data_IF_315189000027
#
_entry.id   IF_315189000027
#
_cell.length_a   1.000
_cell.length_b   1.000
_cell.length_c   1.000
_cell.angle_alpha   90.00
_cell.angle_beta   90.00
_cell.angle_gamma   90.00
#
_symmetry.space_group_name_H-M   'P 1'
#
loop_
_entity.id
_entity.type
_entity.pdbx_description
1 polymer ?
#
# COMPACT_ATOMS: atom_id res chain seq x y z
N UNK A 1 -40.05 41.32 -29.70
CA UNK A 1 -41.10 39.88 -28.83
C UNK A 1 -40.18 39.98 -27.54
N UNK A 2 -41.52 40.18 -26.14
CA UNK A 2 -40.82 39.93 -24.94
C UNK A 2 -41.06 38.41 -24.30
N UNK A 3 -40.13 37.91 -24.16
CA UNK A 3 -40.01 36.82 -23.69
C UNK A 3 -40.03 36.52 -21.63
N UNK A 4 -41.36 36.26 -21.75
CA UNK A 4 -41.86 36.31 -19.97
C UNK A 4 -41.14 35.21 -19.72
N UNK A 5 -40.16 35.03 -19.17
CA UNK A 5 -39.55 33.59 -18.37
C UNK A 5 -39.61 33.69 -17.03
N UNK A 6 -41.09 32.90 -16.99
CA UNK A 6 -41.58 32.32 -15.54
C UNK A 6 -40.57 32.01 -14.70
N UNK A 7 -39.77 32.49 -13.52
CA UNK A 7 -39.13 32.31 -12.46
C UNK A 7 -39.66 31.19 -11.54
N UNK A 8 -40.08 29.84 -11.88
CA UNK A 8 -40.11 29.11 -10.82
C UNK A 8 -39.49 29.35 -9.39
N UNK A 9 -40.09 29.66 -8.75
CA UNK A 9 -39.42 29.80 -7.14
C UNK A 9 -39.11 28.43 -6.78
N UNK A 10 -37.90 28.40 -6.15
CA UNK A 10 -37.76 26.54 -5.10
C UNK A 10 -38.75 27.38 -3.82
N UNK A 11 -39.31 25.88 -3.57
CA UNK A 11 -39.74 26.31 -2.17
C UNK A 11 -38.49 25.87 -0.75
N UNK A 12 -38.67 27.04 0.72
CA UNK A 12 -37.46 26.46 1.06
C UNK A 12 -37.74 24.75 1.52
N UNK A 13 -39.19 24.10 1.64
CA UNK A 13 -39.18 23.05 1.82
C UNK A 13 -38.66 21.66 0.84
N UNK A 14 -38.30 21.93 -0.33
CA UNK A 14 -38.09 21.40 -1.27
C UNK A 14 -36.53 21.18 -1.09
N UNK A 15 -36.01 22.21 -0.57
CA UNK A 15 -34.24 22.39 -0.58
C UNK A 15 -33.99 21.81 1.11
N UNK A 16 -34.77 22.08 1.74
CA UNK A 16 -34.78 20.92 3.07
C UNK A 16 -34.49 19.62 2.80
N UNK A 17 -36.06 19.45 2.12
CA UNK A 17 -36.00 17.79 2.21
C UNK A 17 -34.77 17.03 1.19
N UNK A 18 -34.25 17.95 0.07
CA UNK A 18 -33.35 17.28 -0.52
C UNK A 18 -31.85 17.00 0.10
N UNK A 19 -31.51 18.04 1.00
CA UNK A 19 -30.55 18.32 1.75
C UNK A 19 -30.26 17.31 3.49
N UNK A 20 -31.81 17.30 3.55
CA UNK A 20 -31.57 16.39 4.54
C UNK A 20 -31.59 14.55 4.22
N UNK A 21 -32.01 14.03 2.57
CA UNK A 21 -31.99 13.57 2.08
C UNK A 21 -30.68 13.07 1.76
N UNK A 22 -29.55 13.85 1.15
CA UNK A 22 -28.34 13.87 0.79
C UNK A 22 -27.85 13.75 1.91
N UNK A 23 -27.99 14.10 3.49
CA UNK A 23 -27.25 13.75 4.80
C UNK A 23 -27.23 12.25 4.93
N UNK A 24 -28.83 12.14 5.30
CA UNK A 24 -28.69 10.38 5.24
C UNK A 24 -28.16 9.43 4.85
N UNK A 25 -27.75 9.65 3.42
CA UNK A 25 -26.91 9.14 1.99
C UNK A 25 -25.71 8.37 2.32
N UNK A 26 -25.53 10.25 2.25
CA UNK A 26 -23.56 10.26 2.87
C UNK A 26 -23.52 9.90 4.32
N UNK A 27 -23.92 9.83 5.51
CA UNK A 27 -24.23 9.28 6.85
C UNK A 27 -23.95 7.86 6.62
N UNK A 28 -24.20 7.23 5.86
CA UNK A 28 -24.11 5.43 5.93
C UNK A 28 -22.87 5.21 4.65
N UNK A 29 -23.03 5.69 3.57
CA UNK A 29 -21.93 5.69 2.61
C UNK A 29 -20.58 5.88 2.77
N UNK A 30 -20.62 6.90 3.95
CA UNK A 30 -18.86 7.05 4.14
C UNK A 30 -18.58 6.45 4.74
N UNK A 31 -18.90 5.54 6.13
CA UNK A 31 -18.21 4.62 6.91
C UNK A 31 -18.11 3.08 5.99
N UNK A 32 -18.63 2.83 4.75
CA UNK A 32 -19.23 1.83 4.00
C UNK A 32 -17.90 1.86 3.21
N UNK A 33 -17.22 3.15 2.58
CA UNK A 33 -16.61 3.41 1.71
C UNK A 33 -15.32 3.56 2.05
N UNK A 34 -15.12 3.98 3.69
CA UNK A 34 -13.66 3.09 4.24
C UNK A 34 -13.43 2.36 4.35
N UNK A 35 -14.39 1.49 4.63
CA UNK A 35 -14.06 0.03 4.74
C UNK A 35 -13.70 -0.42 3.34
N UNK A 36 -14.36 -0.16 2.50
CA UNK A 36 -14.32 -0.92 0.89
C UNK A 36 -13.07 -0.50 0.63
N UNK A 37 -12.38 0.70 0.75
CA UNK A 37 -11.08 1.23 0.03
C UNK A 37 -9.76 0.51 1.43
N UNK A 38 -10.25 0.05 2.59
CA UNK A 38 -8.93 -0.71 2.91
C UNK A 38 -9.28 -2.24 2.86
N UNK A 39 -10.32 -2.65 2.40
CA UNK A 39 -10.17 -3.83 1.66
C UNK A 39 -9.59 -3.79 0.36
N UNK A 40 -9.43 -2.83 -0.37
CA UNK A 40 -9.14 -2.83 -1.36
C UNK A 40 -7.23 -2.16 -1.53
N UNK A 41 -7.47 -1.75 -0.52
CA UNK A 41 -5.60 -2.11 0.02
C UNK A 41 -5.07 -3.27 0.60
N UNK A 42 -5.84 -3.99 1.54
CA UNK A 42 -5.68 -5.06 1.36
C UNK A 42 -5.38 -6.46 0.61
N UNK A 43 -6.29 -6.13 -0.65
CA UNK A 43 -6.15 -7.06 -1.81
C UNK A 43 -4.85 -6.68 -2.58
N UNK A 44 -4.49 -4.87 -2.93
CA UNK A 44 -2.99 -5.22 -3.09
C UNK A 44 -2.05 -5.39 -2.40
N UNK A 45 -1.79 -5.09 -1.48
CA UNK A 45 -0.83 -6.04 -0.21
C UNK A 45 -0.58 -7.54 -0.49
N UNK A 46 -1.74 -8.27 -0.73
CA UNK A 46 -1.79 -9.59 -0.74
C UNK A 46 -1.35 -10.02 -2.29
N UNK A 47 -1.74 -9.48 -3.28
CA UNK A 47 -1.07 -9.00 -4.58
C UNK A 47 0.57 -9.26 -4.53
N UNK A 48 1.36 -8.58 -3.87
CA UNK A 48 2.35 -7.59 -4.07
C UNK A 48 3.18 -8.65 -3.06
N UNK A 49 2.54 -9.55 -2.10
CA UNK A 49 3.27 -10.56 -1.24
C UNK A 49 3.44 -11.83 -2.39
N UNK A 50 2.31 -11.90 -2.97
CA UNK A 50 2.19 -13.45 -4.22
C UNK A 50 3.49 -12.85 -5.62
N UNK A 51 3.50 -11.80 -6.05
CA UNK A 51 4.49 -11.62 -6.50
C UNK A 51 6.23 -11.42 -6.22
N UNK A 52 6.74 -11.10 -4.74
CA UNK A 52 7.62 -11.75 -3.63
C UNK A 52 7.94 -12.85 -3.39
N UNK A 53 6.69 -13.98 -3.15
CA UNK A 53 6.83 -14.92 -3.00
C UNK A 53 7.37 -15.83 -4.78
N UNK A 54 6.64 -15.25 -5.61
CA UNK A 54 7.10 -16.23 -7.07
C UNK A 54 9.09 -15.38 -7.20
N UNK A 55 9.22 -14.45 -6.98
CA UNK A 55 10.29 -13.58 -7.15
C UNK A 55 11.76 -14.27 -6.05
N UNK A 56 10.79 -14.59 -5.09
CA UNK A 56 11.95 -15.66 -3.79
C UNK A 56 12.32 -17.26 -3.96
N UNK A 57 11.09 -17.35 -5.25
CA UNK A 57 11.45 -19.13 -5.71
C UNK A 57 12.32 -18.84 -7.13
N UNK A 58 11.95 -17.39 -7.99
CA UNK A 58 13.09 -17.24 -9.14
C UNK A 58 14.07 -17.70 -8.52
N UNK A 59 14.69 -16.48 -7.24
CA UNK A 59 16.14 -16.16 -6.66
C UNK A 59 16.27 -17.89 -6.22
N UNK A 60 15.73 -19.09 -5.60
CA UNK A 60 15.93 -20.16 -5.15
C UNK A 60 16.38 -20.93 -6.75
N UNK A 61 15.82 -20.94 -7.46
CA UNK A 61 16.09 -21.78 -8.29
C UNK A 61 17.44 -21.24 -9.13
N UNK A 62 18.30 -19.76 -9.10
CA UNK A 62 18.74 -19.82 -9.85
C UNK A 62 20.29 -20.01 -8.71
N UNK A 63 19.96 -20.42 -7.20
CA UNK A 63 21.32 -20.08 -6.41
C UNK A 63 20.85 -21.36 -5.87
N UNK A 64 21.12 -22.80 -6.61
CA UNK A 64 21.14 -23.36 -5.25
C UNK A 64 20.23 -23.91 -4.36
N UNK A 65 19.01 -23.55 -4.55
CA UNK A 65 17.54 -23.56 -3.82
C UNK A 65 17.76 -23.20 -2.26
N UNK A 66 18.74 -22.06 -2.32
CA UNK A 66 19.47 -21.37 -1.36
C UNK A 66 17.92 -19.87 -1.12
N UNK A 67 17.36 -19.69 0.03
CA UNK A 67 17.04 -18.23 0.09
C UNK A 67 17.96 -17.53 0.48
N UNK A 68 17.38 -15.80 -0.15
CA UNK A 68 18.04 -15.19 0.27
C UNK A 68 18.35 -14.78 1.41
N UNK A 69 19.22 -14.34 2.42
CA UNK A 69 19.74 -13.75 3.33
C UNK A 69 20.59 -12.28 3.19
N UNK A 70 19.78 -11.81 4.46
CA UNK A 70 19.94 -11.00 5.04
C UNK A 70 21.32 -10.24 5.75
N UNK A 71 22.65 -10.09 5.13
CA UNK A 71 23.53 -10.41 6.04
C UNK A 71 23.93 -8.28 6.27
N UNK A 72 24.18 -8.15 7.41
CA UNK A 72 24.50 -7.16 8.08
C UNK A 72 26.46 -7.31 8.39
N UNK A 73 27.02 -6.58 7.63
CA UNK A 73 28.60 -6.73 7.85
C UNK A 73 28.58 -5.06 8.14
N UNK A 74 29.47 -4.56 9.27
CA UNK A 74 30.04 -3.46 9.70
C UNK A 74 29.33 -2.29 8.96
N UNK A 75 30.39 -2.30 7.55
CA UNK A 75 29.68 -0.80 7.11
C UNK A 75 28.78 -0.53 5.97
N UNK A 76 27.95 -1.94 5.90
CA UNK A 76 27.05 -2.10 4.53
C UNK A 76 25.64 -3.28 5.08
N UNK A 77 24.51 -2.91 4.87
CA UNK A 77 23.49 -4.01 5.08
C UNK A 77 23.55 -4.55 3.57
N UNK A 78 23.31 -5.68 3.08
CA UNK A 78 23.16 -6.51 1.86
C UNK A 78 21.69 -7.20 2.47
N UNK A 79 20.70 -6.38 2.30
CA UNK A 79 19.35 -7.14 2.48
C UNK A 79 18.25 -7.84 1.46
N UNK A 80 17.74 -8.73 2.12
CA UNK A 80 17.10 -9.54 0.71
C UNK A 80 16.20 -9.11 -0.25
N UNK A 81 15.29 -7.96 -0.70
CA UNK A 81 15.13 -6.96 -1.28
C UNK A 81 16.21 -6.88 -2.64
N UNK A 82 17.11 -6.51 -2.43
CA UNK A 82 18.60 -5.94 -3.21
C UNK A 82 19.04 -7.62 -3.50
N UNK A 83 18.47 -8.62 -3.09
CA UNK A 83 18.98 -9.36 -4.20
C UNK A 83 17.91 -10.18 -5.11
N UNK A 84 16.65 -10.02 -4.48
CA UNK A 84 15.83 -10.84 -5.39
C UNK A 84 15.33 -9.33 -6.47
N UNK A 85 15.61 -8.06 -5.96
CA UNK A 85 15.50 -7.46 -7.05
C UNK A 85 15.43 -6.96 -8.76
N UNK A 86 16.45 -8.10 -9.11
CA UNK A 86 16.42 -8.76 -10.27
C UNK A 86 15.08 -9.12 -11.24
N UNK A 87 14.17 -9.94 -9.84
CA UNK A 87 13.20 -10.87 -10.42
C UNK A 87 11.98 -9.75 -9.78
N UNK A 88 11.87 -8.89 -9.47
CA UNK A 88 10.80 -7.88 -9.54
C UNK A 88 10.36 -7.34 -10.29
N UNK A 89 9.40 -6.65 -10.69
CA UNK A 89 9.08 -5.39 -11.48
C UNK A 89 9.61 -4.19 -11.16
N UNK A 90 8.99 -3.57 -9.69
CA UNK A 90 9.33 -2.23 -8.95
C UNK A 90 9.24 -3.01 -7.70
N UNK A 91 10.50 -1.58 -6.83
CA UNK A 91 10.65 -1.73 -6.03
C UNK A 91 9.08 -1.05 -4.78
N UNK A 92 8.14 -0.44 -5.52
CA UNK A 92 7.19 -0.53 -4.59
C UNK A 92 6.18 -1.70 -3.98
N UNK A 93 6.78 -2.70 -4.69
CA UNK A 93 6.09 -4.35 -4.47
C UNK A 93 6.73 -4.46 -3.06
N UNK A 94 7.31 -4.50 -2.54
CA UNK A 94 8.20 -3.99 -1.29
C UNK A 94 7.29 -3.25 -0.06
N UNK A 95 6.52 -2.84 -0.90
CA UNK A 95 5.45 -1.56 0.14
C UNK A 95 4.20 -2.08 0.32
N UNK A 96 3.47 -2.08 1.45
CA UNK A 96 1.92 -2.35 1.76
C UNK A 96 1.62 -0.95 1.30
N UNK A 97 0.20 -0.94 0.84
CA UNK A 97 -0.54 0.86 0.88
C UNK A 97 -1.52 0.75 2.22
N UNK A 98 -1.53 -0.02 2.69
CA UNK A 98 -1.98 -0.23 4.21
C UNK A 98 -1.22 0.32 5.16
N UNK A 99 0.23 -0.06 4.94
CA UNK A 99 1.71 0.82 6.08
C UNK A 99 1.71 2.23 5.99
N UNK A 100 0.95 2.60 7.07
CA UNK A 100 0.60 4.09 7.37
C UNK A 100 2.25 4.80 7.91
N UNK A 101 3.32 3.64 8.12
CA UNK A 101 4.27 3.83 8.77
C UNK A 101 5.29 3.66 8.07
N UNK A 102 5.21 4.24 6.69
CA UNK A 102 6.04 4.17 5.66
C UNK A 102 7.04 3.24 5.23
N UNK A 103 6.82 1.91 6.33
CA UNK A 103 7.73 0.77 6.12
C UNK A 103 9.55 1.46 6.94
N UNK A 104 9.89 0.79 7.98
CA UNK A 104 11.21 1.11 8.20
C UNK A 104 12.42 0.89 6.93
N UNK A 105 12.86 2.00 6.71
CA UNK A 105 13.82 1.81 5.79
C UNK A 105 14.86 1.29 6.17
N UNK A 106 15.01 0.22 5.86
CA UNK A 106 16.24 -1.13 6.08
C UNK A 106 17.62 -0.16 5.21
N UNK A 107 17.71 0.79 5.72
CA UNK A 107 19.24 1.65 5.22
C UNK A 107 20.36 0.99 6.08
N UNK A 108 21.24 0.80 6.00
CA UNK A 108 22.60 1.07 6.93
C UNK A 108 22.73 2.12 7.37
N UNK A 109 23.13 3.22 8.52
CA UNK A 109 23.06 4.15 9.17
C UNK A 109 23.55 5.17 8.47
N UNK A 110 23.58 5.40 6.78
CA UNK A 110 24.48 6.03 6.35
C UNK A 110 24.12 6.23 4.61
N UNK A 111 23.04 5.24 4.09
CA UNK A 111 22.32 4.99 3.26
C UNK A 111 21.47 6.05 2.76
N UNK A 112 21.65 7.14 1.78
CA UNK A 112 20.47 7.77 0.89
C UNK A 112 19.71 6.99 0.24
N UNK A 113 19.94 5.26 0.25
CA UNK A 113 18.85 4.77 -0.51
C UNK A 113 18.19 3.61 0.26
N UNK A 114 17.14 3.90 0.96
CA UNK A 114 16.63 2.43 1.59
C UNK A 114 15.32 2.23 1.00
N UNK A 115 15.39 0.93 0.95
CA UNK A 115 13.65 0.16 -0.01
C UNK A 115 13.00 -0.10 1.47
N UNK A 116 12.01 0.57 1.78
CA UNK A 116 10.88 0.61 2.50
C UNK A 116 10.51 -0.32 2.91
N UNK A 117 10.57 -1.42 3.53
CA UNK A 117 9.93 -3.00 3.82
C UNK A 117 8.62 -2.57 4.44
N UNK A 118 7.49 -2.83 4.04
CA UNK A 118 6.25 -3.32 4.70
C UNK A 118 5.70 -4.81 5.42
N UNK A 119 6.27 -5.68 4.68
CA UNK A 119 6.14 -7.03 5.35
C UNK A 119 7.17 -7.84 5.63
N UNK A 120 6.61 -9.08 7.15
CA UNK A 120 7.47 -9.62 7.47
C UNK A 120 8.65 -10.58 7.40
N UNK A 121 9.31 -10.02 6.10
CA UNK A 121 10.56 -10.52 6.21
C UNK A 121 11.40 -9.20 6.79
N UNK A 122 11.00 -9.39 8.26
CA UNK A 122 11.68 -8.11 9.02
C UNK A 122 12.70 -8.67 9.53
N UNK A 123 14.05 -8.32 9.20
CA UNK A 123 15.16 -8.65 10.51
C UNK A 123 16.36 -9.14 9.08
N UNK A 124 17.61 -8.71 9.56
CA UNK A 124 18.98 -9.75 9.60
C UNK A 124 18.90 -10.50 10.42
N UNK A 125 19.26 -11.77 10.21
CA UNK A 125 18.84 -13.43 11.23
C UNK A 125 19.67 -12.49 12.01
N UNK A 126 19.42 -11.81 13.06
CA UNK A 126 20.29 -11.44 14.53
C UNK A 126 20.11 -13.00 15.08
N UNK A 127 20.93 -13.99 14.73
CA UNK A 127 21.56 -15.18 15.43
C UNK A 127 20.24 -15.66 16.23
N UNK A 128 19.73 -17.33 16.13
CA UNK A 128 19.34 -18.30 17.26
C UNK A 128 20.82 -18.59 17.49
N UNK A 129 21.30 -17.90 18.75
CA UNK A 129 22.29 -18.80 19.36
C UNK A 129 22.00 -18.51 20.89
#
# INVERSE_FOLDING_TARGET
MKNNRQHRGFTLIELLVVIAIIAILAAILFPVFAQAREKARQTSCLSNEKQLELALLQYAQDYDETFPTGVQKDWYAVTWPLLVQPYVKSLDVFRCPSDSAGGNPIAPPNAWMGIALSYATNGIIQDFG
#
